data_IF_416541198482
#
_entry.id   IF_416541198482
#
_cell.length_a   1.000
_cell.length_b   1.000
_cell.length_c   1.000
_cell.angle_alpha   90.00
_cell.angle_beta   90.00
_cell.angle_gamma   90.00
#
_symmetry.space_group_name_H-M   'P 1'
#
loop_
_entity.id
_entity.type
_entity.pdbx_description
1 polymer ?
#
# COMPACT_ATOMS: atom_id res chain seq x y z
N UNK A 1 -21.94 2.43 0.92
CA UNK A 1 -21.28 0.65 1.15
C UNK A 1 -21.37 0.27 -0.34
N UNK A 2 -20.61 -0.58 0.23
CA UNK A 2 -20.20 -1.35 -1.33
C UNK A 2 -19.60 -0.69 -2.67
N UNK A 3 -19.08 0.48 -2.36
CA UNK A 3 -18.91 1.70 -3.84
C UNK A 3 -17.62 0.42 -4.53
N UNK A 4 -16.51 -0.30 -3.44
CA UNK A 4 -15.59 -1.06 -4.50
C UNK A 4 -16.51 -1.52 -5.53
N UNK A 5 -17.05 -3.17 -5.27
CA UNK A 5 -17.96 -4.27 -5.71
C UNK A 5 -18.65 -3.54 -7.47
N UNK A 6 -19.08 -1.98 -6.58
CA UNK A 6 -20.11 -0.64 -8.09
C UNK A 6 -19.34 -0.94 -9.11
N UNK A 7 -17.91 0.04 -8.46
CA UNK A 7 -17.58 0.33 -9.30
C UNK A 7 -16.39 -0.29 -10.06
N UNK A 8 -16.11 -1.94 -9.54
CA UNK A 8 -15.32 -2.84 -10.21
C UNK A 8 -16.59 -3.45 -11.37
N UNK A 9 -17.71 -3.52 -10.86
CA UNK A 9 -18.81 -4.37 -12.10
C UNK A 9 -19.30 -3.12 -13.05
N UNK A 10 -19.10 -1.70 -12.38
CA UNK A 10 -19.05 -0.83 -13.65
C UNK A 10 -17.95 -0.79 -14.54
N UNK A 11 -16.49 -0.98 -14.54
CA UNK A 11 -15.58 -1.35 -15.50
C UNK A 11 -15.73 -2.51 -16.10
N UNK A 12 -16.00 -3.45 -15.47
CA UNK A 12 -16.29 -5.03 -16.14
C UNK A 12 -17.48 -4.98 -17.07
N UNK A 13 -18.03 -3.62 -17.73
CA UNK A 13 -19.45 -3.62 -18.60
C UNK A 13 -20.61 -3.65 -18.26
N UNK A 14 -21.00 -3.27 -16.58
CA UNK A 14 -22.04 -3.75 -16.47
C UNK A 14 -22.89 -2.31 -15.97
N UNK A 15 -22.67 -1.39 -16.46
CA UNK A 15 -22.74 -0.15 -16.47
C UNK A 15 -22.67 0.26 -17.94
N UNK A 16 -23.88 1.36 -18.63
CA UNK A 16 -23.98 1.80 -20.21
C UNK A 16 -22.45 2.39 -20.73
N UNK A 17 -21.83 3.37 -19.65
CA UNK A 17 -20.82 3.88 -19.90
C UNK A 17 -19.65 3.22 -20.46
N UNK A 18 -19.64 2.03 -20.04
CA UNK A 18 -18.51 1.05 -19.93
C UNK A 18 -19.09 -0.36 -20.97
N UNK A 19 -20.40 -0.41 -21.28
CA UNK A 19 -20.29 -1.35 -22.03
C UNK A 19 -19.64 -1.56 -23.21
N UNK A 20 -19.85 -2.75 -24.09
CA UNK A 20 -19.76 -2.45 -25.52
C UNK A 20 -21.28 -2.50 -26.28
N UNK A 21 -22.08 -2.87 -25.62
CA UNK A 21 -23.75 -3.04 -26.41
C UNK A 21 -24.54 -2.64 -25.11
N UNK A 22 -25.28 -2.56 -25.85
CA UNK A 22 -26.67 -1.12 -25.24
C UNK A 22 -27.84 -2.45 -24.78
N UNK A 23 -28.58 -2.36 -23.27
CA UNK A 23 -29.05 -3.19 -22.67
C UNK A 23 -30.34 -2.36 -22.19
N UNK A 24 -31.33 -2.91 -22.29
CA UNK A 24 -32.49 -1.35 -21.58
C UNK A 24 -32.61 -1.44 -19.96
N UNK A 25 -31.94 -2.58 -19.94
CA UNK A 25 -31.77 -2.36 -18.37
C UNK A 25 -30.27 -3.78 -17.81
N UNK A 26 -29.92 -3.26 -16.68
CA UNK A 26 -29.13 -4.20 -15.86
C UNK A 26 -30.13 -5.56 -15.59
N UNK A 27 -31.07 -5.62 -15.76
CA UNK A 27 -31.79 -7.01 -15.67
C UNK A 27 -31.76 -7.95 -17.27
N UNK A 28 -32.08 -7.49 -17.92
CA UNK A 28 -31.63 -7.95 -19.44
C UNK A 28 -30.13 -7.77 -20.16
N UNK A 29 -29.56 -7.15 -19.50
CA UNK A 29 -27.89 -7.13 -19.59
C UNK A 29 -27.40 -8.86 -18.44
N UNK A 30 -27.85 -8.91 -17.65
CA UNK A 30 -27.97 -10.55 -16.64
C UNK A 30 -28.38 -11.32 -17.34
N UNK A 31 -29.80 -11.17 -17.72
CA UNK A 31 -30.20 -12.28 -19.11
C UNK A 31 -29.52 -13.01 -19.89
N UNK A 32 -28.94 -11.61 -20.57
CA UNK A 32 -27.84 -12.16 -21.72
C UNK A 32 -26.38 -12.73 -21.48
N UNK A 33 -25.91 -12.37 -20.04
CA UNK A 33 -25.05 -12.95 -19.55
C UNK A 33 -25.14 -14.22 -19.34
N UNK A 34 -26.43 -14.85 -18.77
CA UNK A 34 -26.79 -16.06 -18.54
C UNK A 34 -26.91 -16.02 -16.82
N UNK A 35 -26.10 -15.30 -16.14
CA UNK A 35 -26.48 -15.33 -14.57
C UNK A 35 -26.78 -14.23 -13.86
N UNK A 36 -26.89 -14.28 -12.77
CA UNK A 36 -27.05 -13.03 -11.37
C UNK A 36 -25.52 -12.99 -11.03
N UNK A 37 -25.22 -12.15 -9.91
CA UNK A 37 -23.61 -11.88 -9.61
C UNK A 37 -24.28 -11.58 -8.54
N UNK A 38 -23.57 -12.36 -7.44
CA UNK A 38 -23.18 -12.54 -6.48
C UNK A 38 -21.79 -12.13 -5.65
N UNK A 39 -21.65 -11.20 -4.69
CA UNK A 39 -19.92 -10.76 -4.25
C UNK A 39 -19.82 -10.68 -2.50
N UNK A 40 -19.09 -11.43 -2.40
CA UNK A 40 -19.11 -12.00 -1.26
C UNK A 40 -17.36 -10.99 -0.31
N UNK A 41 -17.31 -9.39 0.65
CA UNK A 41 -16.44 -9.71 1.10
C UNK A 41 -15.95 -10.13 2.14
N UNK A 42 -14.17 -10.25 2.33
CA UNK A 42 -13.52 -10.76 3.67
C UNK A 42 -12.27 -9.94 3.84
N UNK A 43 -12.17 -8.66 4.29
CA UNK A 43 -10.81 -8.11 4.77
C UNK A 43 -10.74 -8.15 6.05
N UNK A 44 -9.54 -8.84 6.83
CA UNK A 44 -8.71 -9.05 7.50
C UNK A 44 -8.20 -7.78 8.26
N UNK A 45 -7.91 -6.83 7.50
CA UNK A 45 -6.83 -5.97 8.15
C UNK A 45 -7.95 -5.09 8.56
N UNK A 46 -7.49 -3.76 9.39
CA UNK A 46 -8.09 -2.74 9.76
C UNK A 46 -8.39 -1.78 8.47
N UNK A 47 -9.51 -1.00 8.67
CA UNK A 47 -9.38 -0.33 7.49
C UNK A 47 -8.44 1.29 8.12
N UNK A 48 -8.09 2.16 7.22
CA UNK A 48 -6.81 3.09 7.38
C UNK A 48 -5.61 2.67 7.81
N UNK A 49 -5.30 1.39 7.57
CA UNK A 49 -3.89 0.82 8.33
C UNK A 49 -3.03 0.89 7.77
N UNK A 50 -2.59 1.67 6.57
CA UNK A 50 -2.11 2.31 5.57
C UNK A 50 -0.92 1.30 4.91
N UNK A 51 -1.11 -0.24 4.82
CA UNK A 51 -1.09 -0.95 3.93
C UNK A 51 -1.56 -1.25 2.55
N UNK A 52 -1.79 0.27 1.68
CA UNK A 52 -2.34 -0.23 0.54
C UNK A 52 -4.01 -0.88 0.92
N UNK A 53 -4.71 -1.24 1.65
CA UNK A 53 -5.83 -2.27 1.62
C UNK A 53 -6.97 -1.63 0.70
N UNK A 54 -7.17 -0.68 0.74
CA UNK A 54 -8.01 -0.03 -0.70
C UNK A 54 -7.82 -0.70 -2.00
N UNK A 55 -6.44 -0.89 -2.35
CA UNK A 55 -6.13 -0.52 -3.34
C UNK A 55 -6.15 -2.38 -3.70
N UNK A 56 -5.58 -3.05 -2.80
CA UNK A 56 -5.29 -4.67 -2.61
C UNK A 56 -6.76 -5.30 -3.08
N UNK A 57 -7.68 -4.88 -2.04
CA UNK A 57 -9.68 -5.32 -2.36
C UNK A 57 -9.85 -4.70 -3.46
N UNK A 58 -9.66 -3.73 -4.34
CA UNK A 58 -10.13 -3.42 -5.19
C UNK A 58 -9.63 -4.17 -6.61
N UNK A 59 -8.30 -4.31 -6.44
CA UNK A 59 -7.65 -5.64 -7.27
C UNK A 59 -7.49 -6.59 -6.96
N UNK A 60 -8.16 -7.36 -5.73
CA UNK A 60 -8.79 -8.74 -5.72
C UNK A 60 -10.07 -9.00 -6.41
N UNK A 61 -11.11 -7.78 -5.75
CA UNK A 61 -12.23 -8.06 -6.65
C UNK A 61 -12.25 -7.79 -7.94
N UNK A 62 -11.95 -6.95 -9.17
CA UNK A 62 -11.37 -7.21 -10.32
C UNK A 62 -10.79 -8.54 -10.82
N UNK A 63 -9.98 -8.62 -10.16
CA UNK A 63 -8.93 -10.48 -10.17
C UNK A 63 -10.74 -11.03 -10.40
N UNK A 64 -11.00 -11.71 -9.30
CA UNK A 64 -12.28 -12.29 -9.40
C UNK A 64 -13.13 -12.01 -10.60
N UNK A 65 -14.16 -10.35 -10.83
CA UNK A 65 -14.82 -10.33 -12.05
C UNK A 65 -14.21 -10.84 -13.22
N UNK A 66 -12.87 -10.76 -13.43
CA UNK A 66 -11.68 -10.76 -14.57
C UNK A 66 -12.07 -12.41 -15.20
N UNK A 67 -11.52 -13.18 -13.87
CA UNK A 67 -12.08 -14.61 -14.19
C UNK A 67 -13.29 -14.90 -14.40
N UNK A 68 -14.81 -14.68 -13.20
CA UNK A 68 -15.72 -14.95 -13.13
C UNK A 68 -16.76 -14.41 -15.07
N UNK A 69 -16.49 -13.28 -15.78
CA UNK A 69 -17.28 -12.80 -16.50
C UNK A 69 -16.02 -12.73 -18.16
N UNK A 70 -14.74 -13.41 -17.52
CA UNK A 70 -13.41 -13.81 -18.97
C UNK A 70 -13.02 -12.75 -19.57
N UNK A 71 -13.23 -11.80 -18.81
CA UNK A 71 -12.64 -10.36 -19.36
C UNK A 71 -11.34 -10.36 -20.23
N UNK A 72 -10.27 -11.63 -20.26
CA UNK A 72 -8.68 -11.68 -20.37
C UNK A 72 -8.06 -10.49 -19.85
N UNK A 73 -8.10 -9.92 -18.82
CA UNK A 73 -7.12 -8.60 -18.33
C UNK A 73 -6.05 -9.73 -17.75
N UNK A 74 -4.36 -9.16 -17.95
CA UNK A 74 -3.58 -9.43 -17.36
C UNK A 74 -3.05 -8.83 -15.88
N UNK A 75 -2.52 -9.37 -15.09
CA UNK A 75 -1.81 -8.34 -13.88
C UNK A 75 -1.65 -7.17 -14.14
N UNK A 76 -1.19 -6.23 -15.33
CA UNK A 76 -1.16 -4.94 -15.45
C UNK A 76 -2.07 -3.97 -15.74
N UNK A 77 -3.20 -5.18 -16.45
CA UNK A 77 -4.46 -4.60 -16.84
C UNK A 77 -5.47 -4.27 -15.49
N UNK A 78 -5.20 -5.83 -14.68
CA UNK A 78 -5.89 -5.14 -13.33
C UNK A 78 -5.23 -4.47 -12.35
N UNK A 79 -4.07 -3.45 -12.13
CA UNK A 79 -3.18 -2.70 -11.77
C UNK A 79 -4.30 -1.79 -12.68
N UNK A 80 -4.02 -1.45 -13.68
CA UNK A 80 -4.66 -0.43 -14.25
C UNK A 80 -5.72 0.18 -14.12
N UNK A 81 -7.02 -1.04 -14.34
CA UNK A 81 -8.70 -0.73 -13.99
C UNK A 81 -8.53 -0.50 -12.21
N UNK A 82 -7.79 -0.83 -11.54
CA UNK A 82 -7.32 -0.84 -9.89
C UNK A 82 -7.46 1.04 -9.61
N UNK A 83 -6.47 1.51 -10.69
CA UNK A 83 -6.17 3.11 -10.34
C UNK A 83 -7.27 3.62 -10.94
N UNK A 84 -8.09 3.16 -12.12
CA UNK A 84 -8.90 3.56 -12.72
C UNK A 84 -10.51 3.42 -11.71
N UNK A 85 -10.68 2.38 -11.21
CA UNK A 85 -11.84 2.36 -9.77
C UNK A 85 -11.26 3.51 -8.85
N UNK A 86 -10.13 3.58 -8.39
CA UNK A 86 -9.97 4.70 -7.57
C UNK A 86 -10.20 6.06 -7.74
N UNK A 87 -10.13 6.22 -9.03
CA UNK A 87 -10.46 7.56 -9.30
C UNK A 87 -11.82 7.96 -9.35
N UNK A 88 -12.36 7.04 -9.80
CA UNK A 88 -13.87 6.89 -10.00
C UNK A 88 -14.43 6.84 -8.25
N UNK A 89 -13.92 6.54 -7.09
CA UNK A 89 -14.27 7.02 -6.11
C UNK A 89 -13.60 8.01 -5.20
N UNK A 90 -12.61 9.04 -6.04
CA UNK A 90 -12.68 9.89 -5.81
C UNK A 90 -11.13 9.76 -4.43
N UNK A 91 -10.75 8.62 -4.83
CA UNK A 91 -9.31 8.50 -3.67
C UNK A 91 -8.00 9.31 -3.81
N UNK A 92 -7.81 9.83 -4.41
CA UNK A 92 -7.06 10.51 -5.24
C UNK A 92 -5.27 9.54 -4.97
N UNK A 93 -5.44 8.58 -4.53
CA UNK A 93 -4.25 7.50 -4.86
C UNK A 93 -3.82 7.53 -6.14
N UNK A 94 -2.39 6.87 -6.05
CA UNK A 94 -1.26 7.00 -7.13
C UNK A 94 -1.50 4.71 -7.43
N UNK A 95 -0.54 4.71 -8.45
CA UNK A 95 -0.67 3.14 -8.45
C UNK A 95 0.15 2.12 -7.80
N UNK A 96 0.91 2.32 -7.12
CA UNK A 96 1.58 1.86 -6.17
C UNK A 96 1.42 0.71 -5.47
N UNK A 97 0.55 0.77 -4.83
CA UNK A 97 -0.39 -0.31 -3.88
C UNK A 97 -0.57 -1.40 -4.74
N UNK A 98 -1.71 -1.44 -5.60
CA UNK A 98 -2.16 -2.35 -6.59
C UNK A 98 -0.56 -3.23 -6.90
N UNK A 99 0.22 -2.77 -7.71
CA UNK A 99 1.28 -3.08 -8.24
C UNK A 99 1.67 -4.04 -6.81
N UNK A 100 2.04 -3.22 -5.62
CA UNK A 100 2.90 -4.06 -4.72
C UNK A 100 1.93 -5.05 -4.13
N UNK A 101 0.76 -5.45 -4.43
CA UNK A 101 -0.46 -6.50 -3.63
C UNK A 101 -0.24 -7.70 -5.22
N UNK A 102 -0.32 -6.69 -6.34
CA UNK A 102 -1.16 -8.09 -7.49
C UNK A 102 0.48 -8.84 -7.75
N UNK A 103 1.14 -8.07 -7.75
CA UNK A 103 2.62 -8.82 -8.34
C UNK A 103 3.09 -9.53 -6.64
N UNK A 104 4.12 -10.17 -6.81
CA UNK A 104 4.63 -11.01 -5.46
C UNK A 104 5.95 -9.82 -5.04
N UNK A 105 6.43 -10.86 -4.09
CA UNK A 105 8.30 -10.69 -3.74
C UNK A 105 8.35 -8.85 -3.87
N UNK A 106 9.40 -8.37 -3.49
CA UNK A 106 10.02 -7.31 -3.07
C UNK A 106 10.23 -6.50 -4.66
N UNK A 107 9.96 -5.16 -5.20
CA UNK A 107 9.92 -4.32 -6.37
C UNK A 107 10.42 -3.10 -6.10
N UNK A 108 10.89 -2.70 -7.01
CA UNK A 108 10.94 -1.08 -7.53
C UNK A 108 10.22 -0.57 -8.38
N UNK A 109 9.38 0.01 -8.29
CA UNK A 109 8.62 0.48 -9.15
C UNK A 109 8.49 1.81 -9.83
N UNK A 110 8.65 1.79 -11.04
CA UNK A 110 8.89 2.89 -12.37
C UNK A 110 8.28 3.82 -12.71
N UNK A 111 7.94 4.50 -13.79
CA UNK A 111 7.18 4.70 -14.37
C UNK A 111 8.07 6.38 -14.92
N UNK A 112 7.84 6.67 -15.98
CA UNK A 112 8.33 7.71 -17.01
C UNK A 112 7.09 9.10 -16.87
N UNK A 113 6.88 10.25 -17.00
CA UNK A 113 6.58 11.64 -16.93
C UNK A 113 5.27 11.36 -18.07
N UNK A 114 4.39 11.54 -17.62
CA UNK A 114 3.52 11.68 -18.84
C UNK A 114 1.77 11.50 -18.47
N UNK A 115 0.53 12.03 -19.12
CA UNK A 115 -0.38 11.58 -18.52
C UNK A 115 -0.83 9.94 -18.53
N UNK A 116 -0.21 9.29 -19.90
CA UNK A 116 -0.44 8.25 -19.82
C UNK A 116 1.04 7.37 -18.67
N UNK A 117 0.37 6.44 -18.03
CA UNK A 117 1.19 5.61 -16.98
C UNK A 117 1.57 4.42 -17.26
N UNK A 118 2.64 3.85 -17.56
CA UNK A 118 3.60 2.50 -17.88
C UNK A 118 4.22 1.91 -17.09
N UNK A 119 3.97 1.45 -15.36
CA UNK A 119 4.46 1.67 -14.55
C UNK A 119 5.88 -0.03 -15.04
N UNK A 120 6.75 0.72 -14.76
CA UNK A 120 7.85 -1.02 -14.91
C UNK A 120 7.76 -1.35 -13.61
N UNK A 121 7.53 -2.62 -13.21
CA UNK A 121 8.10 -3.55 -12.29
C UNK A 121 9.70 -4.34 -12.36
N UNK A 122 10.41 -3.80 -11.48
CA UNK A 122 11.31 -4.42 -11.05
C UNK A 122 12.04 -5.30 -9.86
N UNK A 123 11.63 -6.62 -9.89
CA UNK A 123 12.05 -7.23 -8.88
C UNK A 123 13.66 -7.33 -8.42
N UNK A 124 12.94 -7.27 -6.80
CA UNK A 124 14.58 -7.20 -6.00
C UNK A 124 15.25 -8.32 -5.21
N UNK A 125 15.88 -9.04 -4.63
CA UNK A 125 16.35 -9.87 -4.15
C UNK A 125 15.90 -9.46 -2.17
N UNK A 126 15.48 -10.61 -2.14
CA UNK A 126 14.94 -11.27 -0.37
C UNK A 126 15.57 -10.78 0.23
N UNK A 127 16.66 -11.29 0.14
CA UNK A 127 18.01 -11.60 1.16
C UNK A 127 17.32 -11.08 2.54
N UNK A 128 17.55 -9.33 2.49
CA UNK A 128 17.37 -8.73 3.90
C UNK A 128 16.05 -9.07 4.26
N UNK A 129 15.42 -9.88 3.93
CA UNK A 129 13.87 -9.86 4.96
C UNK A 129 13.55 -11.69 5.09
N UNK A 130 14.39 -12.28 4.81
CA UNK A 130 14.36 -13.91 4.81
C UNK A 130 15.56 -14.50 5.60
N UNK A 131 16.89 -13.38 5.60
CA UNK A 131 17.80 -14.32 6.30
C UNK A 131 17.38 -14.59 7.48
N UNK A 132 18.17 -15.17 8.42
CA UNK A 132 17.97 -15.51 9.62
C UNK A 132 18.27 -14.30 10.19
N UNK A 133 19.54 -13.68 9.89
CA UNK A 133 20.22 -12.62 10.71
C UNK A 133 19.78 -11.12 11.15
N UNK A 134 18.68 -11.04 9.43
CA UNK A 134 17.85 -10.23 9.60
C UNK A 134 16.46 -10.21 9.44
N UNK A 135 15.91 -11.14 9.80
CA UNK A 135 14.00 -11.48 9.16
C UNK A 135 13.51 -11.46 10.10
N UNK A 136 14.19 -11.17 12.07
CA UNK A 136 13.50 -10.71 13.30
C UNK A 136 14.01 -9.69 13.32
N UNK A 137 14.71 -8.39 12.90
CA UNK A 137 14.65 -7.10 12.87
C UNK A 137 13.26 -6.64 12.20
N UNK A 138 12.78 -7.18 11.36
CA UNK A 138 11.74 -6.16 10.73
C UNK A 138 10.46 -6.36 11.43
N UNK A 139 10.20 -5.35 12.33
CA UNK A 139 9.01 -5.53 13.14
C UNK A 139 7.72 -4.53 12.64
N UNK A 140 6.52 -5.06 12.55
CA UNK A 140 5.57 -4.37 12.10
C UNK A 140 4.60 -4.60 13.55
N UNK A 141 4.32 -3.17 13.82
CA UNK A 141 2.85 -3.37 14.94
C UNK A 141 1.98 -2.13 14.30
N UNK A 142 0.96 -2.83 14.87
CA UNK A 142 -0.44 -1.68 14.87
C UNK A 142 -0.45 -1.50 15.82
N UNK A 143 -0.41 0.15 15.55
CA UNK A 143 -0.51 1.36 16.65
C UNK A 143 -1.99 1.56 17.47
N UNK A 144 -2.89 1.08 16.76
CA UNK A 144 -4.73 1.51 17.19
C UNK A 144 -5.25 2.46 17.12
N UNK A 145 -4.23 3.35 16.42
CA UNK A 145 -4.50 4.49 16.05
C UNK A 145 -5.04 4.56 14.25
N UNK A 146 -6.05 4.89 14.02
CA UNK A 146 -6.64 5.48 12.81
C UNK A 146 -6.81 6.81 12.63
N UNK A 147 -6.59 7.60 11.29
CA UNK A 147 -6.31 8.66 10.70
C UNK A 147 -7.26 8.06 9.09
N UNK A 148 -7.63 8.76 8.77
CA UNK A 148 -8.16 9.28 7.19
C UNK A 148 -6.89 9.79 6.90
N UNK A 149 -6.35 8.80 6.07
CA UNK A 149 -5.16 9.44 4.46
C UNK A 149 -5.65 10.52 3.63
N UNK A 150 -6.99 10.89 3.20
CA UNK A 150 -7.56 11.32 2.28
C UNK A 150 -7.54 12.67 2.70
N UNK A 151 -7.17 13.12 3.71
CA UNK A 151 -7.11 15.09 4.07
C UNK A 151 -5.09 15.26 3.77
N UNK A 152 -4.48 13.85 4.22
CA UNK A 152 -2.93 13.79 4.03
C UNK A 152 -2.39 14.04 2.29
N UNK A 153 -3.31 13.13 1.64
CA UNK A 153 -3.49 13.07 0.41
C UNK A 153 -3.30 14.64 -0.11
N UNK A 154 -4.84 14.95 -0.28
CA UNK A 154 -5.49 16.15 -0.46
C UNK A 154 -4.46 17.83 -0.17
N UNK A 155 -3.89 17.57 0.67
CA UNK A 155 -3.03 18.39 1.32
C UNK A 155 -1.50 18.45 0.42
N UNK A 156 -0.70 17.23 0.30
CA UNK A 156 0.37 17.16 -0.81
C UNK A 156 -0.24 17.51 -2.30
N UNK A 157 -1.32 16.78 -3.14
CA UNK A 157 -1.81 17.28 -4.26
C UNK A 157 -2.36 18.82 -4.39
N UNK A 158 -2.46 19.77 -3.57
CA UNK A 158 -2.03 21.13 -3.42
C UNK A 158 -1.56 21.55 -3.36
N UNK A 159 0.19 21.00 -2.87
CA UNK A 159 1.16 21.79 -2.62
C UNK A 159 1.72 21.51 -3.92
N UNK A 160 1.22 20.12 -4.46
CA UNK A 160 2.16 20.01 -5.82
C UNK A 160 1.41 20.89 -6.92
N UNK A 161 0.17 21.51 -6.97
CA UNK A 161 -0.76 22.25 -7.90
C UNK A 161 -0.15 23.41 -8.03
N UNK A 162 0.40 23.89 -6.34
CA UNK A 162 0.46 25.47 -6.55
C UNK A 162 1.96 25.53 -6.25
N UNK A 163 2.57 25.08 -7.56
CA UNK A 163 3.78 24.66 -7.59
C UNK A 163 5.10 24.88 -6.14
N UNK A 164 4.76 24.59 -5.62
CA UNK A 164 5.33 25.12 -3.87
C UNK A 164 7.07 24.09 -4.18
N UNK A 165 7.65 25.09 -4.18
CA UNK A 165 9.55 24.80 -4.72
C UNK A 165 9.92 24.62 -3.81
N UNK A 166 9.63 24.13 -2.17
CA UNK A 166 10.24 23.20 -1.62
C UNK A 166 9.87 22.13 -1.77
N UNK A 167 7.97 21.55 -2.07
CA UNK A 167 7.92 19.72 -2.31
C UNK A 167 8.46 19.45 -3.00
N UNK A 168 8.07 20.19 -4.23
CA UNK A 168 8.85 19.99 -6.03
C UNK A 168 10.13 19.16 -5.58
N UNK A 169 11.26 20.09 -4.89
CA UNK A 169 12.54 19.77 -4.73
C UNK A 169 12.42 18.36 -3.47
N UNK A 170 11.94 18.33 -2.60
CA UNK A 170 11.47 17.02 -1.83
C UNK A 170 11.03 16.21 -2.46
N UNK A 171 10.17 15.91 -3.63
CA UNK A 171 9.50 14.94 -4.18
C UNK A 171 10.58 14.64 -5.50
N UNK A 172 11.90 15.81 -5.50
CA UNK A 172 13.20 14.80 -6.31
C UNK A 172 13.92 13.90 -5.41
N UNK A 173 14.48 14.53 -4.28
CA UNK A 173 15.02 13.99 -3.68
C UNK A 173 14.45 12.84 -2.93
N UNK A 174 13.03 12.19 -3.23
CA UNK A 174 12.07 11.24 -2.58
C UNK A 174 12.36 10.24 -3.78
N UNK A 175 12.49 10.82 -5.06
CA UNK A 175 12.81 9.70 -6.46
C UNK A 175 14.25 9.48 -6.12
N UNK A 176 15.31 10.03 -5.90
CA UNK A 176 16.71 9.75 -5.85
C UNK A 176 16.74 9.00 -4.70
N UNK A 177 16.18 9.16 -3.81
CA UNK A 177 16.21 7.93 -2.08
C UNK A 177 15.89 6.66 -2.52
N UNK A 178 14.85 6.50 -3.74
CA UNK A 178 13.96 5.25 -3.91
C UNK A 178 15.38 4.65 -4.93
N UNK A 179 16.02 5.04 -5.08
CA UNK A 179 17.18 4.49 -6.01
C UNK A 179 17.99 3.92 -4.94
N UNK A 180 18.42 4.41 -3.85
CA UNK A 180 19.21 4.68 -3.14
C UNK A 180 19.01 3.19 -2.12
N UNK A 181 17.54 3.26 -1.82
CA UNK A 181 16.68 1.84 -1.55
C UNK A 181 16.85 0.94 -1.98
N UNK A 182 16.74 0.76 -3.83
CA UNK A 182 16.97 -0.58 -3.95
C UNK A 182 17.77 -1.02 -4.19
N UNK A 183 19.18 0.08 -4.07
CA UNK A 183 21.12 -0.60 -4.27
C UNK A 183 21.23 -1.08 -2.67
N UNK A 184 20.69 -0.66 -1.55
CA UNK A 184 20.66 -1.08 -0.38
C UNK A 184 20.07 -2.43 -0.09
N UNK A 185 18.79 -2.79 -1.01
CA UNK A 185 18.32 -3.89 -1.16
C UNK A 185 19.48 -4.98 -2.08
N UNK A 186 19.32 -4.53 -3.01
CA UNK A 186 20.81 -5.05 -4.18
C UNK A 186 21.35 -5.64 -3.48
N UNK A 187 22.50 -4.87 -2.62
CA UNK A 187 23.72 -5.15 -2.03
C UNK A 187 23.75 -5.75 -0.77
N UNK A 188 22.19 -6.14 -0.21
CA UNK A 188 21.66 -6.88 1.23
C UNK A 188 22.73 -5.93 2.39
N UNK A 189 22.59 -4.48 2.26
CA UNK A 189 22.96 -3.96 2.70
C UNK A 189 22.11 -3.15 4.02
N UNK A 190 22.19 -3.82 4.91
CA UNK A 190 21.11 -3.75 6.38
C UNK A 190 20.86 -2.64 6.74
N UNK A 191 22.04 -2.11 7.25
CA UNK A 191 22.66 -1.19 7.92
C UNK A 191 22.04 0.40 7.09
N UNK A 192 22.30 0.27 5.79
CA UNK A 192 21.79 1.53 4.91
C UNK A 192 20.24 0.90 5.04
N UNK A 193 19.91 0.31 4.37
CA UNK A 193 18.08 -0.05 4.50
C UNK A 193 18.00 0.35 5.54
N UNK A 194 18.08 0.61 6.44
CA UNK A 194 17.25 0.53 8.04
C UNK A 194 17.17 2.00 8.25
N UNK A 195 18.69 2.58 7.88
CA UNK A 195 18.73 4.54 7.75
C UNK A 195 17.86 4.87 6.77
N UNK A 196 17.96 4.67 5.27
CA UNK A 196 16.61 4.64 4.26
C UNK A 196 15.16 4.42 4.69
N UNK A 197 15.01 4.06 5.01
CA UNK A 197 13.24 3.72 6.15
C UNK A 197 13.46 4.58 6.95
N UNK A 198 14.49 5.40 7.76
CA UNK A 198 14.47 6.49 8.90
C UNK A 198 14.18 7.64 7.95
N UNK A 199 15.17 7.55 6.64
CA UNK A 199 14.89 8.53 6.14
C UNK A 199 13.74 9.40 5.14
N UNK A 200 13.18 7.71 5.03
CA UNK A 200 11.79 8.42 4.22
C UNK A 200 10.60 8.41 5.43
N UNK A 201 10.90 8.38 6.74
CA UNK A 201 9.67 8.71 7.63
C UNK A 201 10.47 10.68 7.71
N UNK A 202 11.73 11.19 8.02
CA UNK A 202 11.49 12.51 7.88
C UNK A 202 10.98 13.02 6.49
N UNK A 203 11.15 12.29 5.70
CA UNK A 203 11.13 12.94 4.13
C UNK A 203 9.33 13.22 4.00
N UNK A 204 8.51 11.74 4.80
CA UNK A 204 7.22 12.11 4.60
C UNK A 204 6.50 13.09 5.61
N UNK A 205 7.05 12.99 7.03
CA UNK A 205 6.74 14.44 7.62
C UNK A 205 7.40 15.96 7.19
N UNK A 206 8.20 16.13 6.39
CA UNK A 206 8.52 17.03 5.81
C UNK A 206 7.14 17.31 4.90
N UNK A 207 6.59 16.46 3.42
CA UNK A 207 5.88 16.36 2.91
C UNK A 207 4.34 17.25 3.47
N UNK A 208 3.92 16.43 4.89
CA UNK A 208 2.87 16.84 5.35
C UNK A 208 3.16 16.44 7.17
N UNK A 209 2.75 17.63 7.97
CA UNK A 209 3.14 17.42 9.09
C UNK A 209 2.00 16.78 10.27
N UNK A 210 0.91 16.33 9.40
CA UNK A 210 -0.27 15.29 10.07
C UNK A 210 0.19 13.87 9.75
N UNK A 211 1.50 13.44 9.22
CA UNK A 211 2.00 12.25 9.10
C UNK A 211 2.35 11.60 10.33
N UNK A 212 2.62 12.42 11.36
CA UNK A 212 3.50 12.34 12.52
C UNK A 212 2.64 12.48 14.14
N UNK A 213 1.71 12.12 14.44
CA UNK A 213 0.68 12.68 14.86
C UNK A 213 0.96 12.53 16.65
N UNK A 214 0.62 13.15 17.85
CA UNK A 214 1.66 13.34 19.39
C UNK A 214 1.92 11.61 19.42
N UNK A 215 0.73 11.08 19.01
CA UNK A 215 0.32 9.70 19.99
C UNK A 215 1.26 8.59 19.28
N UNK A 216 1.29 8.61 18.12
CA UNK A 216 3.07 8.02 17.27
C UNK A 216 4.22 8.25 17.39
N UNK A 217 4.40 9.63 17.27
CA UNK A 217 5.78 10.19 18.80
C UNK A 217 5.82 9.61 19.10
N UNK A 218 4.78 9.60 20.58
CA UNK A 218 5.24 9.18 21.57
C UNK A 218 5.60 7.31 21.84
N UNK A 219 5.14 7.06 20.68
CA UNK A 219 5.41 4.93 20.50
C UNK A 219 6.92 5.51 20.56
N UNK A 220 7.09 6.17 19.30
CA UNK A 220 8.69 6.28 18.55
C UNK A 220 9.47 6.79 19.31
N UNK A 221 9.69 7.52 20.31
CA UNK A 221 10.24 7.89 21.51
C UNK A 221 10.47 6.77 22.67
N UNK A 222 10.24 6.10 22.66
CA UNK A 222 10.22 4.69 23.39
C UNK A 222 11.43 3.86 22.70
N UNK A 223 11.07 4.04 21.67
CA UNK A 223 11.99 2.64 20.75
C UNK A 223 13.26 3.22 19.67
N UNK A 224 13.27 4.19 19.45
CA UNK A 224 13.88 5.06 18.49
C UNK A 224 15.55 5.05 18.82
N UNK A 225 16.21 4.64 20.20
CA UNK A 225 17.70 4.08 20.68
C UNK A 225 17.60 2.71 20.23
N UNK A 226 16.77 1.53 19.93
CA UNK A 226 16.90 0.62 19.48
C UNK A 226 17.05 0.13 17.71
N UNK A 227 16.36 0.93 17.11
CA UNK A 227 15.58 0.56 15.41
C UNK A 227 17.17 1.40 14.68
N UNK A 228 17.55 1.27 13.60
CA UNK A 228 18.05 1.61 12.45
C UNK A 228 17.39 2.75 11.32
N UNK A 229 16.20 2.61 11.85
CA UNK A 229 14.73 3.70 11.12
C UNK A 229 13.36 2.43 11.31
N UNK A 230 12.47 3.56 11.11
CA UNK A 230 10.97 3.54 11.34
C UNK A 230 10.36 3.79 10.51
N UNK A 231 8.83 4.10 10.11
CA UNK A 231 8.24 4.78 9.55
C UNK A 231 6.68 4.41 9.63
N UNK A 232 5.78 5.14 9.15
CA UNK A 232 4.19 4.24 8.84
C UNK A 232 4.54 4.32 7.11
N UNK A 233 3.38 3.44 6.86
CA UNK A 233 3.56 2.86 5.74
C UNK A 233 1.98 3.63 5.42
N UNK A 234 2.09 4.13 3.71
CA UNK A 234 1.51 5.25 3.18
C UNK A 234 1.27 6.25 3.34
N UNK A 235 0.48 7.13 3.80
CA UNK A 235 0.30 8.21 3.98
C UNK A 235 0.58 8.78 5.46
N UNK A 236 1.19 7.63 6.12
CA UNK A 236 1.18 8.31 7.96
C UNK A 236 -0.13 8.41 8.51
N UNK A 237 -0.25 9.12 9.51
CA UNK A 237 -1.05 9.66 10.75
C UNK A 237 -1.65 8.31 11.51
N UNK A 238 -1.21 7.24 11.79
CA UNK A 238 -1.42 5.95 12.30
C UNK A 238 -1.78 4.54 11.69
N UNK A 239 -2.03 3.86 11.64
CA UNK A 239 -2.31 2.98 11.13
C UNK A 239 -1.31 1.43 11.65
N UNK A 240 0.19 1.00 10.58
CA UNK A 240 0.83 0.40 11.05
C UNK A 240 2.35 0.92 11.35
N UNK A 241 3.00 1.05 11.78
CA UNK A 241 4.52 1.12 12.62
C UNK A 241 5.73 0.39 11.99
N UNK A 242 6.10 0.33 10.79
CA UNK A 242 6.89 -0.41 10.45
C UNK A 242 8.25 0.10 10.91
N UNK A 243 9.50 -1.33 11.86
CA UNK A 243 10.43 -0.84 12.54
C UNK A 243 11.63 -1.84 11.68
N UNK A 244 13.22 -0.98 11.57
CA UNK A 244 14.02 -2.31 11.66
C UNK A 244 14.70 -2.12 12.62
N UNK A 245 15.04 -2.94 13.40
CA UNK A 245 16.21 -3.23 14.56
C UNK A 245 17.20 -3.16 14.36
N UNK A 246 18.59 -2.61 15.17
CA UNK A 246 20.00 -2.82 15.05
C UNK A 246 20.23 -4.35 14.92
N UNK A 247 19.45 -5.08 15.67
CA UNK A 247 20.20 -6.14 16.01
C UNK A 247 18.79 -6.89 16.38
N UNK A 248 19.02 -8.64 16.66
CA UNK A 248 17.76 -9.44 17.00
C UNK A 248 17.46 -8.92 18.73
N UNK A 249 18.98 -8.55 19.49
CA UNK A 249 18.90 -8.30 20.80
C UNK A 249 17.80 -6.73 21.10
N UNK A 250 17.63 -5.83 20.55
CA UNK A 250 17.59 -4.55 20.41
C UNK A 250 15.67 -4.39 19.80
N UNK A 251 15.15 -5.75 18.24
CA UNK A 251 14.02 -6.16 18.54
C UNK A 251 13.42 -6.79 19.35
N UNK A 252 14.01 -7.64 20.36
CA UNK A 252 13.40 -8.00 21.82
C UNK A 252 13.60 -7.08 22.62
N UNK A 253 14.07 -5.77 23.07
CA UNK A 253 13.44 -4.38 23.71
C UNK A 253 12.53 -4.20 23.09
N UNK A 254 11.83 -3.80 21.67
CA UNK A 254 11.21 -3.00 21.33
C UNK A 254 9.84 -4.04 21.35
N UNK A 255 10.11 -5.19 21.37
CA UNK A 255 8.90 -6.46 21.62
C UNK A 255 8.23 -5.87 22.76
N UNK A 256 9.34 -6.05 24.10
CA UNK A 256 9.13 -5.77 25.54
C UNK A 256 8.39 -4.39 25.66
N UNK A 257 8.92 -3.24 25.22
CA UNK A 257 9.00 -2.36 25.56
C UNK A 257 7.18 -1.76 24.91
N UNK A 258 6.69 -2.07 23.49
CA UNK A 258 5.48 -1.92 23.38
C UNK A 258 4.55 -3.03 23.85
N UNK A 259 4.87 -3.94 24.41
CA UNK A 259 3.84 -4.86 25.24
C UNK A 259 3.39 -4.56 26.41
N UNK A 260 4.39 -3.92 27.40
CA UNK A 260 4.14 -3.40 28.70
C UNK A 260 3.73 -2.61 28.88
N UNK A 261 4.23 -1.45 27.58
CA UNK A 261 3.82 -0.26 27.36
C UNK A 261 2.76 0.17 26.47
N UNK A 262 1.89 -0.72 26.29
CA UNK A 262 1.25 -0.78 24.99
C UNK A 262 0.27 0.75 24.92
N UNK A 263 -0.19 1.60 23.96
CA UNK A 263 -0.70 2.87 24.11
C UNK A 263 -2.03 2.79 24.04
N UNK A 264 -2.70 1.25 23.64
CA UNK A 264 -4.06 1.62 23.75
C UNK A 264 -4.31 -0.10 23.45
N UNK A 265 -5.71 -0.73 24.12
CA UNK A 265 -5.92 -2.29 23.90
C UNK A 265 -5.47 -2.79 22.68
N UNK A 266 -5.99 -1.70 21.33
CA UNK A 266 -5.84 -2.99 19.86
C UNK A 266 -4.55 -2.10 19.44
N UNK A 267 -3.55 -1.91 20.13
CA UNK A 267 -2.29 -1.79 19.45
C UNK A 267 -1.74 -3.33 20.03
N UNK A 268 -0.76 -4.10 18.90
CA UNK A 268 -0.09 -5.20 19.05
C UNK A 268 0.80 -5.32 18.00
N UNK A 269 2.42 -5.92 17.94
CA UNK A 269 2.87 -6.78 16.96
C UNK A 269 2.09 -7.70 15.92
N UNK A 270 2.38 -7.61 14.66
CA UNK A 270 1.47 -8.39 13.38
C UNK A 270 2.82 -9.31 12.77
N UNK A 271 2.47 -10.42 12.91
CA UNK A 271 3.99 -11.16 11.91
C UNK A 271 3.67 -10.53 10.42
N UNK A 272 5.03 -10.84 9.73
CA UNK A 272 5.58 -10.20 8.57
C UNK A 272 6.03 -11.23 7.79
N UNK A 273 5.57 -11.48 6.41
CA UNK A 273 6.31 -12.63 6.13
C UNK A 273 5.90 -11.51 4.67
N UNK A 274 7.12 -11.81 3.57
CA UNK A 274 7.37 -11.68 2.15
C UNK A 274 5.77 -13.08 1.55
N UNK A 275 5.38 -12.04 0.93
CA UNK A 275 4.27 -13.15 -0.64
C UNK A 275 4.91 -13.46 -1.47
N UNK A 276 5.08 -14.58 -2.03
CA UNK A 276 5.61 -15.41 -3.33
C UNK A 276 4.34 -15.56 -4.34
N UNK A 277 3.20 -15.36 -4.07
CA UNK A 277 2.45 -15.63 -4.95
C UNK A 277 1.64 -14.41 -5.68
N UNK A 278 1.20 -13.17 -5.00
CA UNK A 278 0.74 -12.00 -5.21
C UNK A 278 -1.11 -12.23 -5.28
N UNK A 279 -1.32 -11.80 -6.61
CA UNK A 279 -2.99 -11.63 -6.43
C UNK A 279 -2.82 -13.29 -7.01
N UNK A 280 -4.11 -13.73 -6.63
CA UNK A 280 -4.61 -15.27 -6.82
C UNK A 280 -6.10 -15.36 -6.99
N UNK A 281 -6.24 -16.08 -7.91
CA UNK A 281 -7.65 -16.48 -8.13
C UNK A 281 -8.01 -17.44 -8.51
N UNK A 282 -9.19 -18.56 -7.94
CA UNK A 282 -9.53 -19.75 -8.09
C UNK A 282 -10.59 -19.86 -8.04
N UNK A 283 -11.04 -21.13 -8.76
CA UNK A 283 -12.56 -21.90 -9.19
C UNK A 283 -12.85 -22.70 -8.02
N UNK A 284 -13.89 -23.32 -7.73
CA UNK A 284 -14.29 -24.09 -6.84
C UNK A 284 -15.39 -24.99 -7.19
#
# INVERSE_FOLDING_TARGET
>A
PFSIPKAALTLAGFAPAFSTESYPSLAKQLEAFGSGIEITLLAAIPAGSGLGTSSILASTVLGAINDFCGLAWDKNDICSYTLILEQLLTTGGGWQDQYGGVFSGIKLLQSEAGFEQHPLVRWLPDQLFVHPDYRDCHLLYYTGITRTAKSILAEIVSSMFLNSGPHLSLLAEMKAHAMDMSEAILRSNFDSFGRLVGKTWIQNQALDCGTNPPAVAAIIEKIKDYTLGYKLPGAGGGGYLYMVAKDPQAAGQIRRILTEQAPNPRARFVEMTLSDKGLQVSRS
#
